data_IF_268897910288
#
_entry.id   IF_268897910288
#
_cell.length_a   1.000
_cell.length_b   1.000
_cell.length_c   1.000
_cell.angle_alpha   90.00
_cell.angle_beta   90.00
_cell.angle_gamma   90.00
#
_symmetry.space_group_name_H-M   'P 1'
#
loop_
_entity.id
_entity.type
_entity.pdbx_description
1 polymer ?
#
# COMPACT_ATOMS: atom_id res chain seq x y z
N UNK A 1 -18.11 16.63 6.24
CA UNK A 1 -18.50 15.37 7.01
C UNK A 1 -16.40 15.78 7.72
N UNK A 2 -16.59 15.53 8.99
CA UNK A 2 -14.92 14.84 9.00
C UNK A 2 -15.31 13.99 9.33
N UNK A 3 -14.43 13.17 8.03
CA UNK A 3 -13.67 11.76 8.03
C UNK A 3 -12.83 11.20 9.18
N UNK A 4 -13.71 9.99 9.92
CA UNK A 4 -13.15 9.59 10.37
C UNK A 4 -11.45 8.63 10.29
N UNK A 5 -10.83 9.94 11.26
CA UNK A 5 -9.42 9.14 10.49
C UNK A 5 -8.98 7.52 11.34
N UNK A 6 -8.68 6.71 10.45
CA UNK A 6 -8.66 5.76 10.43
C UNK A 6 -7.04 5.69 10.74
N UNK A 7 -6.49 5.05 11.67
CA UNK A 7 -5.16 5.15 12.33
C UNK A 7 -4.17 4.10 11.82
N UNK A 8 -3.32 3.56 11.36
CA UNK A 8 -2.69 2.14 11.04
C UNK A 8 -1.93 2.23 12.42
N UNK A 9 -2.21 1.11 13.40
CA UNK A 9 -1.44 0.80 14.70
C UNK A 9 -0.10 0.72 14.52
N UNK A 10 0.85 0.85 15.68
CA UNK A 10 2.53 0.52 15.39
C UNK A 10 2.60 -0.63 15.27
N UNK A 11 1.82 -1.82 15.98
CA UNK A 11 2.21 -3.42 16.02
C UNK A 11 2.02 -3.45 14.44
N UNK A 12 1.00 -3.03 13.56
CA UNK A 12 0.64 -3.30 12.19
C UNK A 12 2.21 -2.56 11.18
N UNK A 13 2.88 -1.43 11.51
CA UNK A 13 4.03 -0.83 11.38
C UNK A 13 4.86 -1.24 11.23
N UNK A 14 5.32 -1.73 12.43
CA UNK A 14 6.67 -2.82 13.03
C UNK A 14 6.40 -3.91 12.38
N UNK A 15 5.58 -4.84 11.81
CA UNK A 15 5.58 -5.76 10.68
C UNK A 15 6.03 -5.58 9.47
N UNK A 16 5.21 -3.94 8.72
CA UNK A 16 5.56 -3.63 7.74
C UNK A 16 7.69 -3.84 7.68
N UNK A 17 8.12 -2.81 8.64
CA UNK A 17 9.07 -2.48 8.78
C UNK A 17 10.21 -3.88 8.62
N UNK A 18 9.45 -5.18 9.66
CA UNK A 18 10.34 -6.14 9.68
C UNK A 18 10.06 -7.21 8.01
N UNK A 19 9.41 -6.61 7.19
CA UNK A 19 9.06 -7.02 6.43
C UNK A 19 9.98 -6.29 5.00
N UNK A 20 9.90 -5.05 5.06
CA UNK A 20 10.66 -4.36 4.28
C UNK A 20 12.26 -4.87 3.81
N UNK A 21 13.05 -5.62 4.77
CA UNK A 21 14.01 -6.04 4.53
C UNK A 21 13.60 -7.29 3.25
N UNK A 22 12.38 -7.82 3.24
CA UNK A 22 12.15 -8.62 2.16
C UNK A 22 11.98 -8.20 0.75
N UNK A 23 11.77 -6.69 0.45
CA UNK A 23 11.46 -6.49 -0.16
C UNK A 23 11.91 -6.72 -2.07
N UNK A 24 13.21 -7.05 -2.10
CA UNK A 24 13.84 -7.44 -3.40
C UNK A 24 13.74 -9.17 -3.51
N UNK A 25 13.20 -9.91 -2.25
CA UNK A 25 13.27 -11.48 -2.09
C UNK A 25 12.55 -12.30 -3.55
N UNK A 26 11.70 -11.36 -4.21
CA UNK A 26 10.91 -11.94 -4.90
C UNK A 26 10.82 -11.03 -6.01
N UNK A 27 11.90 -10.92 -7.50
CA UNK A 27 11.84 -10.24 -8.37
C UNK A 27 11.27 -10.95 -9.60
N UNK A 28 10.18 -10.55 -10.42
CA UNK A 28 9.81 -11.14 -11.55
C UNK A 28 9.73 -9.81 -13.11
N UNK A 29 9.88 -10.10 -14.14
CA UNK A 29 10.14 -9.31 -15.71
C UNK A 29 8.23 -8.52 -15.47
N UNK A 30 7.87 -8.98 -15.42
CA UNK A 30 6.54 -8.21 -15.28
C UNK A 30 6.25 -6.62 -14.52
N UNK A 31 6.66 -7.06 -13.35
CA UNK A 31 6.58 -6.20 -12.50
C UNK A 31 7.56 -6.15 -11.09
N UNK A 32 8.80 -6.24 -11.67
CA UNK A 32 9.54 -6.27 -10.69
C UNK A 32 9.32 -6.46 -9.28
N UNK A 33 9.84 -5.29 -8.29
CA UNK A 33 9.11 -5.49 -7.00
C UNK A 33 8.00 -5.93 -6.19
N UNK A 34 7.33 -5.45 -7.32
CA UNK A 34 6.18 -5.69 -7.27
C UNK A 34 5.43 -6.68 -5.98
N UNK A 35 5.74 -7.90 -6.47
CA UNK A 35 5.38 -9.03 -5.03
C UNK A 35 6.08 -8.80 -4.12
N UNK A 36 7.37 -8.79 -3.59
CA UNK A 36 7.53 -8.60 -2.63
C UNK A 36 7.22 -7.07 -1.92
N UNK A 37 6.79 -6.02 -2.40
CA UNK A 37 6.12 -4.88 -2.14
C UNK A 37 4.65 -5.00 -1.71
N UNK A 38 3.86 -6.03 -2.18
CA UNK A 38 2.29 -6.49 -1.56
C UNK A 38 3.10 -7.48 -0.86
N UNK A 39 3.96 -8.31 -0.22
CA UNK A 39 3.88 -8.45 1.21
C UNK A 39 4.89 -7.96 2.45
N UNK A 40 5.33 -6.70 1.91
CA UNK A 40 5.41 -5.66 2.60
C UNK A 40 4.03 -4.95 2.95
N UNK A 41 3.00 -4.57 1.98
CA UNK A 41 1.87 -3.53 2.48
C UNK A 41 1.17 -4.44 2.82
N UNK A 42 0.82 -5.95 2.73
CA UNK A 42 0.02 -6.84 3.03
C UNK A 42 -0.74 -6.84 4.63
N UNK A 43 0.14 -5.82 5.63
CA UNK A 43 -0.26 -6.46 7.15
C UNK A 43 -1.37 -5.24 6.94
N UNK A 44 -1.15 -3.90 6.16
CA UNK A 44 -1.54 -2.74 6.26
C UNK A 44 -3.17 -2.70 5.08
N UNK A 45 -2.86 -3.40 4.46
CA UNK A 45 -3.96 -3.72 3.74
C UNK A 45 -5.14 -4.72 4.13
N UNK A 46 -4.87 -5.90 4.95
CA UNK A 46 -5.42 -6.16 5.78
C UNK A 46 -6.00 -5.93 7.05
N UNK A 47 -5.25 -4.54 7.48
CA UNK A 47 -6.14 -3.70 8.65
C UNK A 47 -6.99 -3.02 8.27
N UNK A 48 -6.82 -2.41 6.78
CA UNK A 48 -7.46 -1.16 6.22
C UNK A 48 -8.73 -1.59 5.63
N UNK A 49 -8.36 -2.89 5.32
CA UNK A 49 -9.56 -3.45 4.29
C UNK A 49 -10.18 -4.99 5.12
N UNK A 50 -10.90 -5.30 5.84
CA UNK A 50 -11.31 -6.20 6.53
C UNK A 50 -12.33 -6.82 5.21
N UNK A 51 -13.42 -6.92 4.75
CA UNK A 51 -13.89 -7.33 3.25
C UNK A 51 -13.10 -7.90 2.35
N UNK A 52 -13.05 -9.08 2.54
CA UNK A 52 -12.59 -10.06 1.35
C UNK A 52 -12.64 -9.43 -0.35
N UNK A 53 -13.78 -8.81 -0.79
CA UNK A 53 -13.67 -8.10 -2.14
C UNK A 53 -13.05 -6.78 -2.27
N UNK A 54 -13.39 -6.34 -1.15
CA UNK A 54 -12.47 -4.92 -1.24
C UNK A 54 -10.68 -4.92 -0.80
N UNK A 55 -10.58 -6.00 0.01
CA UNK A 55 -8.73 -6.11 0.12
C UNK A 55 -8.27 -6.95 -0.85
N UNK A 56 -9.32 -7.75 -1.70
CA UNK A 56 -8.53 -8.14 -3.34
C UNK A 56 -8.58 -7.41 -4.02
N UNK A 57 -9.09 -5.64 -4.33
CA UNK A 57 -8.71 -5.05 -5.02
C UNK A 57 -7.76 -4.30 -4.51
N UNK A 58 -7.49 -3.89 -3.49
CA UNK A 58 -6.08 -3.59 -3.13
C UNK A 58 -4.96 -3.96 -3.19
N UNK A 59 -4.97 -5.15 -3.03
CA UNK A 59 -4.06 -6.12 -3.51
C UNK A 59 -3.55 -6.11 -4.72
N UNK A 60 -4.77 -5.87 -5.60
CA UNK A 60 -4.43 -5.50 -7.43
C UNK A 60 -4.21 -4.38 -7.70
N UNK A 61 -3.72 -3.43 -6.99
CA UNK A 61 -3.61 -1.69 -6.99
C UNK A 61 -1.63 -1.92 -6.37
N UNK A 62 -1.55 -2.56 -5.52
CA UNK A 62 -0.01 -2.82 -5.26
C UNK A 62 1.06 -3.80 -6.06
N UNK A 63 0.36 -4.45 -6.87
CA UNK A 63 0.82 -5.77 -7.68
C UNK A 63 1.06 -4.96 -9.27
N UNK A 64 0.73 -3.97 -9.23
CA UNK A 64 1.21 -3.05 -10.41
C UNK A 64 2.73 -2.83 -10.49
N UNK A 65 3.45 -2.39 -11.68
CA UNK A 65 4.83 -2.41 -11.60
C UNK A 65 5.72 -1.30 -10.80
N UNK A 66 6.70 -1.79 -9.83
CA UNK A 66 6.95 -1.09 -8.78
C UNK A 66 8.88 -1.86 -8.70
N UNK A 67 9.34 -0.56 -8.96
CA UNK A 67 10.76 -0.82 -9.26
C UNK A 67 11.68 0.38 -8.39
N UNK A 68 12.51 0.55 -7.77
CA UNK A 68 12.91 1.68 -6.75
C UNK A 68 14.65 0.68 -6.39
N UNK A 69 15.20 2.19 -5.92
CA UNK A 69 16.85 1.77 -4.94
C UNK A 69 15.89 1.27 -3.68
N UNK A 70 16.83 0.17 -3.16
CA UNK A 70 16.15 -0.51 -1.91
C UNK A 70 16.61 0.79 -0.60
N UNK A 71 17.36 2.22 -1.27
CA UNK A 71 17.77 2.84 0.38
C UNK A 71 16.17 4.06 0.29
N UNK A 72 15.64 4.02 -1.02
CA UNK A 72 14.39 5.04 -0.98
C UNK A 72 13.27 4.20 -0.55
N UNK A 73 13.26 2.62 -0.92
CA UNK A 73 11.96 1.89 -0.31
C UNK A 73 10.79 2.29 0.74
N UNK A 74 12.20 2.54 1.73
CA UNK A 74 10.90 2.51 3.12
C UNK A 74 10.41 4.09 2.79
N UNK A 75 10.69 5.15 2.40
CA UNK A 75 10.28 6.43 2.21
C UNK A 75 8.70 6.11 1.16
N UNK A 76 9.22 5.07 0.09
CA UNK A 76 7.89 4.61 -0.38
C UNK A 76 6.67 4.61 0.14
N UNK A 77 7.56 3.11 1.17
CA UNK A 77 6.10 2.52 1.93
C UNK A 77 5.38 3.24 2.83
N UNK A 78 6.28 4.60 3.40
CA UNK A 78 5.63 5.26 4.33
C UNK A 78 4.76 6.10 3.65
N UNK A 79 4.78 6.64 2.60
CA UNK A 79 3.92 7.01 1.65
C UNK A 79 2.64 6.57 1.64
N UNK A 80 2.63 5.29 1.10
CA UNK A 80 1.83 4.59 0.30
C UNK A 80 0.58 4.09 1.77
N UNK A 81 1.58 3.64 3.06
CA UNK A 81 0.92 3.56 4.03
C UNK A 81 -0.19 4.93 4.45
N UNK A 82 0.48 5.98 4.52
CA UNK A 82 -0.75 7.09 4.84
C UNK A 82 -1.61 7.64 3.51
N UNK A 83 -1.43 7.03 2.50
CA UNK A 83 -1.77 7.35 1.03
C UNK A 83 -3.48 6.42 1.35
N UNK A 84 -3.04 4.94 1.83
CA UNK A 84 -4.06 4.02 1.87
C UNK A 84 -4.93 4.43 2.84
N UNK A 85 -4.21 4.79 4.45
CA UNK A 85 -5.03 5.26 5.15
C UNK A 85 -5.98 6.30 4.89
N UNK A 86 -5.84 7.38 4.08
CA UNK A 86 -6.64 8.45 3.37
C UNK A 86 -7.76 7.89 2.69
N UNK A 87 -7.29 6.92 1.84
CA UNK A 87 -8.40 6.52 0.81
C UNK A 87 -9.15 5.66 1.41
N UNK A 88 -8.90 4.19 2.59
CA UNK A 88 -9.74 4.14 3.70
C UNK A 88 -10.88 5.20 4.34
N UNK A 89 -10.49 5.97 4.45
CA UNK A 89 -11.39 7.14 5.64
C UNK A 89 -12.27 7.66 4.69
N UNK A 90 -11.84 7.85 3.11
CA UNK A 90 -12.82 8.69 2.17
C UNK A 90 -13.60 7.75 1.68
N UNK A 91 -15.05 8.00 1.42
CA UNK A 91 -15.71 7.61 0.88
C UNK A 91 -16.39 8.48 -0.39
N UNK A 92 -14.95 9.12 -0.83
CA UNK A 92 -15.36 10.63 -2.07
C UNK A 92 -14.67 9.37 -3.56
N UNK A 93 -15.73 9.23 -4.14
CA UNK A 93 -14.97 8.65 -5.24
C UNK A 93 -14.13 9.64 -6.44
N UNK A 94 -14.11 11.21 -5.61
CA UNK A 94 -13.48 12.53 -6.22
C UNK A 94 -12.26 11.80 -5.70
N UNK A 95 -11.73 11.97 -4.82
CA UNK A 95 -10.77 11.80 -4.11
C UNK A 95 -9.73 10.56 -4.91
N UNK A 96 -10.38 9.85 -4.92
CA UNK A 96 -10.05 8.22 -5.82
C UNK A 96 -9.28 8.54 -7.42
N UNK A 97 -10.36 9.49 -8.00
CA UNK A 97 -10.16 10.02 -9.07
C UNK A 97 -8.75 10.97 -9.50
N UNK A 98 -8.54 11.62 -8.27
CA UNK A 98 -7.30 12.91 -8.26
C UNK A 98 -6.17 11.89 -8.05
N UNK A 99 -5.91 10.61 -7.77
CA UNK A 99 -5.10 10.01 -7.35
C UNK A 99 -4.44 9.09 -8.69
N UNK A 100 -5.85 8.53 -8.80
CA UNK A 100 -5.56 7.79 -10.25
C UNK A 100 -5.17 8.54 -11.40
N UNK A 101 -5.43 10.13 -11.71
CA UNK A 101 -5.83 10.85 -12.62
C UNK A 101 -3.81 11.63 -12.97
N UNK A 102 -3.24 11.49 -11.21
CA UNK A 102 -1.68 11.75 -11.91
C UNK A 102 -0.83 11.00 -11.89
N UNK A 103 -1.53 9.68 -12.43
CA UNK A 103 -0.96 8.48 -13.15
C UNK A 103 -0.81 8.87 -14.96
N UNK A 104 -0.83 9.84 -15.33
CA UNK A 104 -0.88 10.40 -17.23
C UNK A 104 0.46 11.54 -17.38
#
# INVERSE_FOLDING_TARGET
MEVEKILIPSGVLRKVFFRSFFLQSLWNFKGMQNAGFLYVMRPVLDFLYPEAHERKNAYLRHLDFFNTHPYYASYIIGAVCAAEERYASTDSEDDLRRIVETKK
#
